data_IF_138765081773
#
_entry.id   IF_138765081773
#
_cell.length_a   1.000
_cell.length_b   1.000
_cell.length_c   1.000
_cell.angle_alpha   90.00
_cell.angle_beta   90.00
_cell.angle_gamma   90.00
#
_symmetry.space_group_name_H-M   'P 1'
#
loop_
_entity.id
_entity.type
_entity.pdbx_description
1 polymer ?
#
# COMPACT_ATOMS: atom_id res chain seq x y z
N UNK A 1 -10.76 -7.45 3.59
CA UNK A 1 -11.50 -9.34 3.58
C UNK A 1 -12.41 -9.30 4.65
N UNK A 2 -13.70 -9.44 4.25
CA UNK A 2 -14.77 -9.79 5.57
C UNK A 2 -14.78 -10.44 6.21
N UNK A 3 -14.36 -10.47 7.54
CA UNK A 3 -14.70 -11.34 8.59
C UNK A 3 -15.75 -11.30 9.86
N UNK A 4 -16.70 -12.06 9.69
CA UNK A 4 -18.14 -12.24 10.95
C UNK A 4 -19.13 -12.79 9.61
N UNK A 5 -19.93 -11.64 9.59
CA UNK A 5 -21.55 -11.57 9.25
C UNK A 5 -21.45 -10.38 8.27
N UNK A 6 -20.53 -10.22 7.16
CA UNK A 6 -20.55 -8.82 6.65
C UNK A 6 -21.67 -8.77 5.95
N UNK A 7 -22.20 -7.12 5.56
CA UNK A 7 -23.35 -6.64 4.80
C UNK A 7 -23.25 -6.37 3.49
N UNK A 8 -23.89 -6.41 2.52
CA UNK A 8 -24.40 -6.64 0.85
C UNK A 8 -22.87 -5.81 0.65
N UNK A 9 -23.08 -4.98 1.24
CA UNK A 9 -21.99 -3.44 0.74
C UNK A 9 -20.68 -3.89 0.87
N UNK A 10 -20.32 -4.63 1.95
CA UNK A 10 -18.90 -5.18 2.04
C UNK A 10 -18.45 -6.29 1.01
N UNK A 11 -19.66 -7.55 0.70
CA UNK A 11 -19.14 -8.00 0.07
C UNK A 11 -19.15 -7.40 -1.39
N UNK A 12 -19.47 -6.67 -1.89
CA UNK A 12 -19.50 -6.04 -3.11
C UNK A 12 -18.27 -5.43 -3.09
N UNK A 13 -17.63 -4.51 -2.43
CA UNK A 13 -16.45 -4.00 -1.86
C UNK A 13 -15.52 -5.02 -2.54
N UNK A 14 -15.26 -6.00 -1.79
CA UNK A 14 -14.38 -6.82 -1.83
C UNK A 14 -14.00 -7.43 -2.77
N UNK A 15 -15.54 -7.74 -3.97
CA UNK A 15 -15.18 -8.43 -5.06
C UNK A 15 -14.72 -7.39 -5.95
N UNK A 16 -15.34 -6.12 -6.00
CA UNK A 16 -14.25 -5.11 -6.80
C UNK A 16 -12.48 -4.97 -6.41
N UNK A 17 -12.29 -5.20 -5.05
CA UNK A 17 -10.81 -4.95 -4.55
C UNK A 17 -10.37 -6.27 -5.16
N UNK A 18 -10.75 -7.35 -5.34
CA UNK A 18 -10.34 -8.56 -5.84
C UNK A 18 -9.79 -8.57 -7.44
N UNK A 19 -11.29 -7.89 -8.44
CA UNK A 19 -11.05 -7.96 -9.84
C UNK A 19 -9.99 -6.73 -9.88
N UNK A 20 -10.08 -5.77 -9.12
CA UNK A 20 -8.62 -4.89 -9.64
C UNK A 20 -7.53 -5.36 -8.84
N UNK A 21 -7.34 -6.28 -8.89
CA UNK A 21 -6.17 -6.76 -7.99
C UNK A 21 -5.11 -6.32 -6.95
N UNK A 22 -6.23 -5.09 -6.24
CA UNK A 22 -5.34 -4.60 -4.72
C UNK A 22 -5.03 -5.81 -3.98
N UNK A 23 -3.83 -5.92 -3.06
CA UNK A 23 -3.35 -7.26 -2.18
C UNK A 23 -3.10 -5.97 -1.08
N UNK A 24 -3.65 -6.84 0.35
CA UNK A 24 -2.93 -6.35 1.44
C UNK A 24 -1.48 -6.93 1.41
N UNK A 25 -0.39 -6.36 1.81
CA UNK A 25 0.88 -6.69 2.38
C UNK A 25 0.99 -6.37 3.59
N UNK A 26 1.20 -7.26 4.83
CA UNK A 26 1.15 -6.59 6.52
C UNK A 26 2.26 -6.91 6.49
N UNK A 27 3.13 -5.57 6.83
CA UNK A 27 4.69 -5.34 7.02
C UNK A 27 4.57 -5.15 8.58
N UNK A 28 5.51 -5.45 9.02
CA UNK A 28 6.17 -4.89 10.74
C UNK A 28 7.11 -4.10 10.20
N UNK A 29 6.99 -2.75 10.89
CA UNK A 29 7.91 -1.22 10.97
C UNK A 29 8.20 -1.24 12.12
N UNK A 30 9.29 -0.55 12.07
CA UNK A 30 10.03 0.55 13.67
C UNK A 30 8.77 1.56 13.77
N UNK A 31 8.59 2.08 14.78
CA UNK A 31 7.43 2.72 15.11
C UNK A 31 7.89 4.26 14.82
N UNK A 32 9.55 4.50 14.88
CA UNK A 32 9.62 5.51 14.27
C UNK A 32 9.82 6.08 13.36
N UNK A 33 10.46 4.92 12.65
CA UNK A 33 10.24 5.35 10.87
C UNK A 33 8.90 5.54 10.23
N UNK A 34 8.06 4.82 11.02
CA UNK A 34 6.96 4.95 10.21
C UNK A 34 6.10 5.97 10.66
N UNK A 35 6.19 6.61 11.79
CA UNK A 35 5.67 7.95 12.37
C UNK A 35 6.69 9.51 11.52
N UNK A 36 8.02 9.23 11.56
CA UNK A 36 8.74 9.99 10.81
C UNK A 36 8.18 10.03 8.95
N UNK A 37 7.48 8.91 8.29
CA UNK A 37 6.99 8.63 6.81
C UNK A 37 6.08 9.15 6.77
N UNK A 38 4.92 9.35 7.89
CA UNK A 38 4.10 9.94 7.99
C UNK A 38 4.02 11.27 8.22
N UNK A 39 4.39 12.29 8.46
CA UNK A 39 5.07 13.97 9.40
C UNK A 39 5.52 14.07 7.75
N UNK A 40 6.66 13.14 6.80
CA UNK A 40 7.34 13.79 5.89
C UNK A 40 6.28 13.55 4.56
N UNK A 41 4.88 12.79 4.35
CA UNK A 41 4.03 12.69 4.09
C UNK A 41 2.94 13.68 3.55
N UNK A 42 2.89 14.16 5.24
CA UNK A 42 1.72 15.23 5.82
C UNK A 42 2.59 16.59 5.00
N UNK A 43 3.85 16.55 5.78
CA UNK A 43 4.20 17.81 5.09
C UNK A 43 4.38 18.34 3.49
N UNK A 44 4.51 17.16 2.89
CA UNK A 44 4.28 17.19 1.05
C UNK A 44 3.10 17.45 0.79
N UNK A 45 1.94 16.97 1.42
CA UNK A 45 0.44 17.15 1.18
C UNK A 45 0.44 15.87 0.14
N UNK A 46 1.42 14.65 0.04
CA UNK A 46 0.53 13.17 -0.63
C UNK A 46 0.42 11.98 0.28
N UNK A 47 -0.23 11.28 -0.05
CA UNK A 47 -0.16 9.80 0.38
C UNK A 47 0.06 8.64 0.60
N UNK A 48 0.56 8.71 1.94
CA UNK A 48 1.94 7.47 2.10
C UNK A 48 1.61 5.98 1.02
N UNK A 49 0.06 5.85 1.36
CA UNK A 49 0.04 4.31 0.12
C UNK A 49 0.71 4.89 -1.21
N UNK A 50 0.85 5.64 -1.93
CA UNK A 50 1.16 6.78 -2.96
C UNK A 50 2.75 6.62 -3.62
N UNK A 51 2.91 7.20 -1.69
CA UNK A 51 4.35 7.39 -1.86
C UNK A 51 5.01 5.60 -1.94
N UNK A 52 4.64 4.90 -0.89
CA UNK A 52 5.41 3.47 -0.81
C UNK A 52 5.21 3.40 -1.90
N UNK A 53 3.62 3.05 -2.77
CA UNK A 53 3.94 2.76 -4.25
C UNK A 53 5.08 2.88 -5.51
N UNK A 54 5.05 4.06 -5.34
CA UNK A 54 6.39 4.92 -5.93
C UNK A 54 7.37 4.51 -5.69
N UNK A 55 7.87 4.44 -4.60
CA UNK A 55 9.23 3.85 -3.82
C UNK A 55 9.43 2.47 -4.35
N UNK A 56 8.11 1.50 -4.41
CA UNK A 56 7.99 0.51 -4.89
C UNK A 56 8.50 0.27 -6.32
N UNK A 57 7.84 0.83 -7.27
CA UNK A 57 8.51 1.28 -8.31
C UNK A 57 9.50 1.67 -9.05
N UNK A 58 10.15 2.81 -8.49
CA UNK A 58 11.27 3.04 -8.41
C UNK A 58 12.57 1.53 -7.82
N UNK A 59 12.52 0.53 -6.72
CA UNK A 59 13.06 0.01 -6.29
C UNK A 59 13.29 -0.98 -7.45
N UNK A 60 11.71 -1.70 -7.97
CA UNK A 60 11.80 -2.47 -9.28
C UNK A 60 12.23 -2.40 -10.06
N UNK A 61 12.63 -0.70 -10.95
CA UNK A 61 12.99 -0.32 -12.02
C UNK A 61 14.81 -0.24 -11.69
N UNK A 62 14.91 0.08 -10.91
CA UNK A 62 16.38 -0.04 -10.03
C UNK A 62 17.31 -1.38 -10.85
N UNK A 63 16.72 -2.56 -9.91
CA UNK A 63 16.67 -3.93 -9.66
C UNK A 63 16.75 -4.20 -11.17
N UNK A 64 16.17 -4.12 -11.71
CA UNK A 64 15.96 -4.39 -13.49
C UNK A 64 16.65 -4.04 -14.48
N UNK A 65 17.16 -2.60 -14.68
CA UNK A 65 18.17 -2.17 -14.86
C UNK A 65 19.74 -2.52 -14.61
N UNK A 66 20.03 -3.07 -13.47
CA UNK A 66 21.07 -3.94 -13.13
C UNK A 66 21.41 -4.93 -13.78
N UNK A 67 20.44 -5.79 -14.47
CA UNK A 67 20.22 -6.99 -15.21
C UNK A 67 20.61 -6.82 -16.78
N UNK A 68 21.04 -5.64 -17.09
CA UNK A 68 21.78 -5.51 -18.82
C UNK A 68 23.18 -5.54 -18.30
#
# INVERSE_FOLDING_TARGET
>A
MPKGNPNSNTVRVDRYQKKAGYKVKTFKLKGDIAERFKEACERKGVGQVATISQLMEQFISSVEKTKE
#
